data_IF_969518553452
#
_entry.id   IF_969518553452
#
_cell.length_a   1.000
_cell.length_b   1.000
_cell.length_c   1.000
_cell.angle_alpha   90.00
_cell.angle_beta   90.00
_cell.angle_gamma   90.00
#
_symmetry.space_group_name_H-M   'P 1'
#
loop_
_entity.id
_entity.type
_entity.pdbx_description
1 polymer ?
#
# COMPACT_ATOMS: atom_id res chain seq x y z
N UNK A 1 -15.94 -13.27 -16.47
CA UNK A 1 -14.46 -12.78 -15.44
C UNK A 1 -14.59 -11.82 -14.96
N UNK A 2 -15.30 -11.43 -13.69
CA UNK A 2 -15.99 -10.33 -12.63
C UNK A 2 -14.33 -9.03 -13.16
N UNK A 3 -14.14 -7.98 -13.67
CA UNK A 3 -12.95 -7.06 -13.53
C UNK A 3 -13.04 -6.27 -12.32
N UNK A 4 -12.94 -6.75 -11.46
CA UNK A 4 -12.91 -5.81 -10.11
C UNK A 4 -11.52 -5.18 -10.17
N UNK A 5 -11.04 -3.83 -9.93
CA UNK A 5 -9.99 -3.11 -9.42
C UNK A 5 -10.03 -2.21 -8.23
N UNK A 6 -9.15 -2.33 -7.24
CA UNK A 6 -8.68 -1.57 -5.81
C UNK A 6 -8.70 -0.42 -6.90
N UNK A 7 -8.46 0.85 -6.58
CA UNK A 7 -8.34 2.51 -6.46
C UNK A 7 -7.89 2.99 -5.76
N UNK A 8 -6.62 3.38 -5.05
CA UNK A 8 -6.34 4.11 -3.48
C UNK A 8 -5.96 5.81 -4.02
N UNK A 9 -6.97 6.38 -4.17
CA UNK A 9 -6.55 7.77 -4.40
C UNK A 9 -6.93 8.68 -3.18
N UNK A 10 -5.91 9.66 -2.96
CA UNK A 10 -5.71 10.80 -2.03
C UNK A 10 -6.49 10.16 -0.51
N UNK A 11 -5.88 9.25 -0.07
CA UNK A 11 -6.19 8.75 1.05
C UNK A 11 -7.58 7.83 1.66
N UNK A 12 -8.44 7.84 -0.33
CA UNK A 12 -9.58 7.26 0.03
C UNK A 12 -9.56 5.70 -1.17
N UNK A 13 -10.09 4.82 -0.41
CA UNK A 13 -9.86 3.05 -1.48
C UNK A 13 -10.77 3.30 -2.08
N UNK A 14 -11.28 3.39 -3.48
CA UNK A 14 -12.60 2.95 -4.23
C UNK A 14 -12.40 2.15 -5.18
N UNK A 15 -13.77 1.02 -4.80
CA UNK A 15 -13.82 -0.29 -5.52
C UNK A 15 -14.42 -0.24 -6.87
N UNK A 16 -13.86 -0.43 -7.86
CA UNK A 16 -14.22 -0.40 -9.82
C UNK A 16 -14.78 -2.13 -9.83
N UNK A 17 -16.02 -2.13 -10.15
CA UNK A 17 -16.61 -3.66 -10.45
C UNK A 17 -17.37 -2.88 -11.64
N UNK A 18 -16.75 -4.27 -12.40
CA UNK A 18 -17.76 -3.46 -14.12
C UNK A 18 -17.55 -2.15 -14.64
N UNK A 19 -16.46 -0.83 -14.37
CA UNK A 19 -16.75 0.22 -15.20
C UNK A 19 -17.42 0.88 -13.63
N UNK A 20 -18.10 0.91 -12.75
CA UNK A 20 -18.80 1.66 -12.01
C UNK A 20 -18.05 1.92 -10.70
N UNK A 21 -17.74 3.26 -10.31
CA UNK A 21 -16.93 3.37 -8.81
C UNK A 21 -17.58 3.61 -7.98
N UNK A 22 -17.54 2.30 -6.35
CA UNK A 22 -18.26 2.04 -5.44
C UNK A 22 -17.42 3.06 -4.57
N UNK A 23 -17.92 4.43 -4.20
CA UNK A 23 -17.28 5.32 -3.05
C UNK A 23 -17.26 4.85 -1.65
N UNK A 24 -16.85 4.69 -1.20
CA UNK A 24 -16.05 4.08 0.16
C UNK A 24 -17.10 4.70 1.35
N UNK A 25 -17.18 6.12 0.97
CA UNK A 25 -18.14 7.03 2.29
C UNK A 25 -19.57 6.55 2.17
N UNK A 26 -20.03 6.02 0.87
CA UNK A 26 -21.75 5.86 0.80
C UNK A 26 -22.26 4.55 1.50
N UNK A 27 -20.97 3.68 1.77
CA UNK A 27 -21.96 2.23 2.04
C UNK A 27 -21.43 1.79 3.70
N UNK A 28 -21.28 2.98 4.86
CA UNK A 28 -21.42 2.70 6.17
C UNK A 28 -22.88 2.19 6.07
N UNK A 29 -23.58 1.23 6.26
CA UNK A 29 -24.27 0.48 6.73
C UNK A 29 -24.09 0.70 8.24
N UNK A 30 -25.31 1.11 8.69
CA UNK A 30 -25.32 1.63 10.06
C UNK A 30 -25.53 0.02 10.76
N UNK A 31 -25.00 -0.79 11.64
CA UNK A 31 -25.05 -2.00 12.52
C UNK A 31 -26.41 -2.14 12.83
N UNK A 32 -27.14 -3.08 12.12
CA UNK A 32 -28.66 -3.40 12.77
C UNK A 32 -28.35 -4.52 13.97
N UNK A 33 -28.80 -3.92 14.99
CA UNK A 33 -28.66 -4.42 16.16
C UNK A 33 -29.33 -6.05 16.31
N UNK A 34 -28.87 -6.68 16.10
CA UNK A 34 -28.88 -8.47 16.62
C UNK A 34 -28.31 -8.64 17.51
N UNK A 35 -28.60 -9.25 18.65
CA UNK A 35 -28.85 -10.11 20.27
C UNK A 35 -27.17 -10.27 20.22
N UNK A 36 -26.61 -9.91 21.58
CA UNK A 36 -26.15 -11.03 22.82
C UNK A 36 -26.16 -12.67 22.20
N UNK A 37 -25.00 -12.85 21.62
CA UNK A 37 -24.40 -14.73 22.11
C UNK A 37 -23.10 -14.54 22.84
N UNK A 38 -22.78 -14.55 24.07
CA UNK A 38 -21.84 -14.71 24.62
C UNK A 38 -21.07 -15.71 24.41
N UNK A 39 -19.38 -15.58 23.97
CA UNK A 39 -18.62 -16.35 23.29
C UNK A 39 -17.76 -16.05 24.44
N UNK A 40 -17.15 -16.37 25.23
CA UNK A 40 -16.39 -16.26 26.25
C UNK A 40 -14.82 -17.49 25.35
N UNK A 41 -13.64 -16.80 24.97
CA UNK A 41 -12.89 -17.20 24.98
C UNK A 41 -12.15 -16.46 25.45
N UNK A 42 -10.98 -17.04 26.19
CA UNK A 42 -9.91 -16.33 26.58
C UNK A 42 -8.75 -16.65 25.59
N UNK A 43 -8.32 -15.21 25.05
CA UNK A 43 -6.80 -15.40 24.83
C UNK A 43 -5.96 -14.56 25.58
N UNK A 44 -4.95 -15.59 26.08
CA UNK A 44 -3.93 -15.46 26.77
C UNK A 44 -3.19 -14.56 26.00
N UNK A 45 -2.78 -12.98 26.80
CA UNK A 45 -1.82 -12.71 26.68
C UNK A 45 -0.18 -12.96 26.45
N UNK A 46 0.27 -13.55 25.65
CA UNK A 46 1.50 -13.85 25.84
C UNK A 46 2.32 -12.27 25.57
N UNK A 47 2.69 -11.88 26.87
CA UNK A 47 3.60 -10.81 26.47
C UNK A 47 5.00 -11.62 26.37
N UNK A 48 5.49 -11.24 25.01
CA UNK A 48 6.71 -11.38 24.73
C UNK A 48 7.40 -10.16 25.03
N UNK A 49 7.99 -10.49 26.38
CA UNK A 49 9.02 -9.62 26.70
C UNK A 49 10.31 -9.76 25.59
N UNK A 50 10.54 -8.94 24.51
CA UNK A 50 10.98 -8.80 23.43
C UNK A 50 12.79 -8.32 23.90
N UNK A 51 13.53 -8.67 24.52
CA UNK A 51 14.90 -8.30 25.33
C UNK A 51 15.52 -7.51 23.70
N UNK A 52 15.49 -6.76 24.07
CA UNK A 52 16.29 -5.56 23.40
C UNK A 52 17.56 -5.66 23.90
N UNK A 53 18.35 -6.62 22.66
CA UNK A 53 19.89 -6.52 22.41
C UNK A 53 20.25 -5.28 21.96
N UNK A 54 20.76 -4.44 22.75
CA UNK A 54 21.43 -2.70 22.80
C UNK A 54 22.35 -3.33 21.77
N UNK A 55 22.33 -2.89 20.62
CA UNK A 55 23.40 -3.13 19.26
C UNK A 55 23.67 -1.72 19.46
N UNK A 56 24.55 -1.42 19.53
CA UNK A 56 25.64 0.25 19.21
C UNK A 56 25.78 0.30 17.70
N UNK A 57 24.76 1.42 17.75
CA UNK A 57 25.17 2.20 16.31
C UNK A 57 24.71 2.24 15.25
N UNK A 58 23.72 2.05 14.91
CA UNK A 58 23.15 2.17 13.83
C UNK A 58 21.88 2.92 14.31
N UNK A 59 22.03 4.56 13.72
CA UNK A 59 21.10 4.84 14.01
C UNK A 59 19.22 4.84 13.43
N UNK A 60 18.62 4.57 13.82
CA UNK A 60 16.98 3.65 13.19
C UNK A 60 16.94 5.09 12.57
N UNK A 61 16.33 5.45 11.28
CA UNK A 61 15.42 6.69 10.78
C UNK A 61 14.09 6.02 10.63
N UNK A 62 13.74 6.89 11.42
CA UNK A 62 12.35 7.10 11.02
C UNK A 62 11.49 7.26 10.16
N UNK A 63 10.87 7.27 9.27
CA UNK A 63 10.08 7.27 7.95
C UNK A 63 8.62 7.30 8.25
N UNK A 64 8.62 8.71 7.51
CA UNK A 64 7.25 9.54 7.91
C UNK A 64 6.42 9.17 6.24
N UNK A 65 5.24 8.94 6.35
CA UNK A 65 4.01 9.04 5.59
C UNK A 65 3.26 10.43 5.37
N UNK A 66 3.33 10.85 6.78
CA UNK A 66 2.84 12.28 6.44
C UNK A 66 2.92 12.99 7.96
N UNK A 67 3.36 14.06 7.72
CA UNK A 67 3.13 15.29 9.06
C UNK A 67 2.51 16.69 8.68
N UNK A 68 1.28 16.73 9.72
CA UNK A 68 1.19 17.74 9.79
C UNK A 68 0.92 18.21 11.08
N UNK A 69 1.84 19.51 11.35
CA UNK A 69 2.26 20.39 12.56
C UNK A 69 2.71 19.08 13.07
N UNK A 70 2.20 18.56 14.68
CA UNK A 70 3.02 18.00 15.84
C UNK A 70 2.76 16.32 14.96
N UNK A 71 1.98 16.36 14.59
CA UNK A 71 0.99 14.81 14.66
C UNK A 71 2.03 14.45 12.79
N UNK A 72 2.41 12.79 13.10
CA UNK A 72 3.67 12.17 12.43
C UNK A 72 2.95 10.88 11.91
N UNK A 73 2.96 10.36 11.22
CA UNK A 73 2.40 9.02 11.02
C UNK A 73 3.41 8.09 10.22
N UNK A 74 4.18 7.27 10.59
CA UNK A 74 4.96 6.67 10.09
C UNK A 74 4.63 5.67 8.54
N UNK A 75 5.42 5.72 7.86
CA UNK A 75 5.35 4.57 6.54
C UNK A 75 4.16 3.64 6.97
N UNK A 76 5.28 2.94 7.81
CA UNK A 76 4.53 1.49 8.01
C UNK A 76 2.78 2.12 8.91
N UNK A 77 2.35 2.37 9.78
CA UNK A 77 1.53 2.90 10.25
C UNK A 77 0.41 2.91 9.56
N UNK A 78 0.85 3.80 8.26
CA UNK A 78 0.17 4.26 7.55
C UNK A 78 -0.19 3.02 6.33
N UNK A 79 1.12 2.23 6.12
CA UNK A 79 0.75 1.24 4.95
C UNK A 79 0.08 0.34 5.64
N UNK A 80 -0.12 -0.45 7.18
CA UNK A 80 -0.45 -1.10 7.19
C UNK A 80 -2.03 -0.98 7.64
N UNK A 81 -2.44 0.92 7.96
CA UNK A 81 -3.81 0.88 7.80
C UNK A 81 -4.47 1.00 6.50
N UNK A 82 -3.79 0.88 5.48
CA UNK A 82 -4.53 0.90 4.25
C UNK A 82 -4.09 -0.61 3.93
N UNK A 83 -3.11 -1.28 4.01
CA UNK A 83 -3.46 -2.76 3.89
C UNK A 83 -5.32 -3.55 4.46
N UNK A 84 -5.08 -3.31 5.68
CA UNK A 84 -6.39 -3.71 6.11
C UNK A 84 -7.65 -3.34 5.65
N UNK A 85 -7.35 -2.05 5.40
CA UNK A 85 -8.65 -1.46 4.61
C UNK A 85 -9.16 -2.20 3.01
N UNK A 86 -8.09 -2.18 2.27
CA UNK A 86 -7.87 -2.63 1.09
C UNK A 86 -8.19 -4.25 1.23
N UNK A 87 -7.81 -4.99 1.81
CA UNK A 87 -7.90 -6.23 2.18
C UNK A 87 -9.30 -6.60 2.45
N UNK A 88 -9.82 -5.55 3.76
CA UNK A 88 -11.45 -5.96 3.63
C UNK A 88 -12.02 -6.10 1.94
N UNK A 89 -11.88 -4.57 1.70
CA UNK A 89 -12.88 -4.95 0.48
C UNK A 89 -12.19 -5.56 -0.43
N UNK A 90 -11.56 -6.06 -0.60
CA UNK A 90 -11.20 -7.06 -1.30
C UNK A 90 -11.85 -8.55 -1.19
N UNK A 91 -11.79 -8.45 0.40
CA UNK A 91 -12.20 -10.01 1.25
C UNK A 91 -13.92 -9.93 0.55
N UNK A 92 -14.31 -8.85 -0.04
CA UNK A 92 -15.90 -9.43 -0.26
C UNK A 92 -15.81 -10.03 -1.37
N UNK A 93 -14.83 -10.68 -2.25
CA UNK A 93 -14.55 -11.22 -3.14
C UNK A 93 -13.68 -12.43 -3.03
N UNK A 94 -13.68 -12.57 -2.24
CA UNK A 94 -12.70 -13.80 -1.55
C UNK A 94 -11.18 -13.42 -1.80
N UNK A 95 -10.41 -11.94 -1.98
CA UNK A 95 -9.36 -11.92 -2.47
C UNK A 95 -8.38 -11.17 -1.43
N UNK A 96 -8.80 -11.21 0.04
CA UNK A 96 -8.59 -9.98 1.00
C UNK A 96 -6.75 -9.93 0.95
N UNK A 97 -5.78 -10.86 0.68
CA UNK A 97 -4.53 -11.08 0.50
C UNK A 97 -4.24 -10.28 -0.28
N UNK A 98 -4.71 -10.01 -1.40
CA UNK A 98 -4.22 -9.27 -3.07
C UNK A 98 -4.45 -7.86 -2.72
N UNK A 99 -5.69 -7.32 -2.11
CA UNK A 99 -6.26 -6.42 -1.36
C UNK A 99 -5.01 -5.89 -0.50
N UNK A 100 -4.86 -6.51 0.73
CA UNK A 100 -3.85 -6.37 1.60
C UNK A 100 -2.43 -6.03 0.89
N UNK A 101 -1.85 -7.26 0.14
CA UNK A 101 -0.63 -6.64 -0.28
C UNK A 101 -0.45 -5.21 -1.58
N UNK A 102 -1.67 -4.87 -1.80
CA UNK A 102 -1.66 -3.67 -2.77
C UNK A 102 -1.80 -2.53 -1.76
N UNK A 103 -2.40 -2.54 -0.40
CA UNK A 103 -2.46 -1.51 0.23
C UNK A 103 -0.94 -1.22 1.15
N UNK A 104 -0.63 -2.51 1.40
CA UNK A 104 0.90 -2.26 2.16
C UNK A 104 1.93 -1.88 1.06
N UNK A 105 2.01 -2.50 -0.56
CA UNK A 105 3.09 -1.84 -1.03
C UNK A 105 2.58 -0.37 -1.87
N UNK A 106 1.58 0.04 -1.64
CA UNK A 106 1.40 0.97 -2.67
C UNK A 106 2.10 2.42 -2.55
N UNK A 107 2.89 2.41 -1.14
CA UNK A 107 3.53 3.96 -0.81
C UNK A 107 5.01 3.49 -0.04
N UNK A 108 5.35 2.38 -0.59
CA UNK A 108 6.93 2.16 -0.19
C UNK A 108 7.96 2.98 -0.92
N UNK A 109 7.58 3.70 -1.71
CA UNK A 109 8.48 5.12 -1.91
C UNK A 109 8.97 5.90 -1.51
N UNK A 110 7.91 6.24 -0.40
CA UNK A 110 8.49 7.34 0.53
C UNK A 110 9.18 6.60 1.13
N UNK A 111 10.01 5.36 1.50
CA UNK A 111 11.11 5.11 2.42
C UNK A 111 12.43 6.25 1.62
N UNK A 112 12.21 6.48 0.66
CA UNK A 112 13.25 6.75 0.12
C UNK A 112 13.84 8.37 0.46
N UNK A 113 15.11 8.69 0.79
CA UNK A 113 15.75 9.65 1.64
C UNK A 113 15.14 10.64 0.93
N UNK A 114 14.99 10.89 -0.52
CA UNK A 114 14.29 12.56 -0.91
C UNK A 114 12.85 12.57 -0.85
N UNK A 115 12.18 11.35 -0.73
CA UNK A 115 10.77 12.03 -0.10
C UNK A 115 11.18 12.03 1.24
N UNK A 116 11.52 12.06 2.36
CA UNK A 116 11.41 12.03 3.79
C UNK A 116 12.01 13.44 3.97
N UNK A 117 13.26 14.00 3.12
CA UNK A 117 13.79 15.59 2.51
C UNK A 117 12.08 16.61 2.39
N UNK A 118 11.58 15.88 1.22
CA UNK A 118 10.67 16.58 0.98
C UNK A 118 9.60 16.87 1.61
N UNK A 119 9.65 15.67 2.58
CA UNK A 119 8.20 16.03 3.77
C UNK A 119 8.74 16.88 4.63
N UNK A 120 10.04 16.69 5.26
CA UNK A 120 10.47 17.68 6.26
C UNK A 120 10.78 19.38 5.76
N UNK A 121 11.13 19.23 4.30
CA UNK A 121 11.69 20.62 4.13
C UNK A 121 11.16 21.13 3.41
N UNK A 122 9.75 20.85 2.23
CA UNK A 122 9.49 21.39 1.25
C UNK A 122 9.66 21.19 -0.28
N UNK A 123 10.65 20.08 -0.08
CA UNK A 123 11.39 19.98 -1.19
C UNK A 123 10.45 19.64 -2.57
N UNK A 124 11.35 19.77 -4.19
CA UNK A 124 10.36 19.46 -5.10
C UNK A 124 9.24 17.73 -4.65
N UNK A 125 8.42 17.97 -5.55
CA UNK A 125 7.36 16.82 -5.89
C UNK A 125 8.54 15.35 -6.35
N UNK A 126 7.99 14.21 -5.54
CA UNK A 126 9.01 13.10 -5.55
C UNK A 126 8.12 11.71 -5.95
N UNK A 127 8.40 11.39 -6.97
CA UNK A 127 7.04 9.87 -7.24
C UNK A 127 7.60 8.73 -6.29
N UNK A 128 6.33 8.08 -5.48
CA UNK A 128 6.40 7.31 -4.93
C UNK A 128 5.48 6.13 -5.08
N UNK A 129 4.88 6.40 -6.22
CA UNK A 129 4.17 5.32 -6.44
C UNK A 129 3.92 4.20 -7.46
N UNK A 130 5.83 4.77 -8.03
CA UNK A 130 6.25 4.07 -8.76
C UNK A 130 7.19 2.61 -8.75
N UNK A 131 7.45 3.12 -7.42
CA UNK A 131 8.66 1.99 -6.79
C UNK A 131 7.45 1.02 -6.06
N UNK A 132 6.52 1.01 -5.85
CA UNK A 132 5.55 -0.30 -5.47
C UNK A 132 4.93 -0.94 -6.20
N UNK A 133 4.90 -0.02 -7.47
CA UNK A 133 4.84 -0.94 -8.90
C UNK A 133 5.25 -1.48 -9.87
N UNK A 134 6.89 -1.17 -9.88
CA UNK A 134 8.32 -1.54 -9.99
C UNK A 134 8.76 -3.03 -8.92
N UNK A 135 8.30 -3.23 -7.82
CA UNK A 135 8.56 -3.92 -6.78
C UNK A 135 7.27 -5.10 -7.40
N UNK A 136 6.18 -4.88 -7.31
CA UNK A 136 5.60 -5.82 -7.92
C UNK A 136 5.67 -6.46 -9.28
N UNK A 137 6.38 -5.44 -10.27
CA UNK A 137 6.56 -6.03 -11.50
C UNK A 137 7.80 -7.27 -11.80
N UNK A 138 8.97 -6.90 -10.98
CA UNK A 138 9.62 -7.67 -10.25
C UNK A 138 9.41 -8.93 -9.88
N UNK A 139 8.67 -8.82 -9.04
CA UNK A 139 8.21 -10.24 -8.07
C UNK A 139 7.40 -10.78 -9.09
N UNK A 140 6.94 -10.39 -10.14
CA UNK A 140 6.15 -11.40 -11.18
C UNK A 140 5.01 -11.90 -11.15
N UNK A 141 4.63 -13.01 -11.39
CA UNK A 141 3.43 -13.39 -11.21
C UNK A 141 2.31 -13.16 -10.61
N UNK A 142 1.28 -13.40 -9.71
CA UNK A 142 0.41 -13.03 -9.18
C UNK A 142 0.60 -10.99 -8.47
N UNK A 143 2.20 -10.82 -8.07
CA UNK A 143 2.31 -9.49 -8.21
C UNK A 143 1.95 -8.56 -9.31
N UNK A 144 2.11 -9.56 -10.64
CA UNK A 144 2.25 -8.35 -11.83
C UNK A 144 0.34 -7.43 -12.05
N UNK A 145 -0.58 -8.44 -11.38
CA UNK A 145 -1.87 -7.77 -11.43
C UNK A 145 -2.02 -6.30 -10.67
N UNK A 146 -1.04 -6.38 -9.47
CA UNK A 146 -1.37 -4.99 -8.20
C UNK A 146 -0.55 -4.02 -8.89
N UNK A 147 0.60 -3.92 -9.99
CA UNK A 147 1.11 -2.58 -10.02
C UNK A 147 0.09 -2.08 -10.90
N UNK A 148 -0.74 -2.55 -11.73
CA UNK A 148 -1.60 -1.53 -12.51
C UNK A 148 -2.14 -0.07 -11.18
N UNK A 149 -2.63 -1.14 -9.74
CA UNK A 149 -3.28 -0.22 -9.05
C UNK A 149 -2.75 0.63 -7.77
N UNK A 150 -1.27 -0.10 -7.58
CA UNK A 150 -0.14 0.41 -7.21
C UNK A 150 0.40 1.61 -8.05
N UNK A 151 0.54 1.57 -9.24
CA UNK A 151 0.94 2.98 -10.33
C UNK A 151 0.01 3.85 -10.55
N UNK A 152 -1.31 3.07 -10.43
CA UNK A 152 -2.26 4.71 -10.25
C UNK A 152 -3.10 5.01 -9.30
N UNK A 153 -2.17 4.76 -7.79
CA UNK A 153 -3.22 5.08 -6.88
C UNK A 153 -3.42 6.63 -6.52
N UNK A 154 -2.56 7.85 -7.32
CA UNK A 154 -2.70 8.78 -7.56
C UNK A 154 -3.06 10.03 -8.51
N UNK A 155 -3.41 9.13 -10.13
CA UNK A 155 -3.67 9.40 -11.07
C UNK A 155 -4.44 9.06 -11.76
N UNK A 156 -5.27 8.14 -11.14
CA UNK A 156 -5.77 6.87 -12.18
C UNK A 156 -4.93 5.97 -12.60
N UNK A 157 -5.80 5.21 -13.08
CA UNK A 157 -5.11 3.86 -13.89
C UNK A 157 -4.51 4.38 -15.11
N UNK A 158 -3.15 4.01 -15.53
CA UNK A 158 -2.25 4.79 -16.79
C UNK A 158 -2.88 3.52 -17.50
N UNK A 159 -2.51 3.87 -18.85
CA UNK A 159 -2.58 3.15 -19.99
C UNK A 159 -1.39 2.28 -19.83
N UNK A 160 -1.72 0.89 -20.85
CA UNK A 160 -0.97 -0.28 -20.49
C UNK A 160 0.57 0.48 -21.14
N UNK A 161 0.58 1.15 -22.44
CA UNK A 161 1.62 1.29 -23.01
C UNK A 161 2.19 0.08 -23.78
N UNK A 162 3.17 0.55 -24.15
CA UNK A 162 3.97 -0.75 -25.25
C UNK A 162 5.33 -0.91 -24.86
N UNK A 163 6.03 -1.95 -25.13
CA UNK A 163 7.46 -2.22 -25.05
C UNK A 163 9.04 -1.14 -25.31
N UNK A 164 8.26 -0.46 -26.58
CA UNK A 164 9.17 0.88 -26.96
C UNK A 164 8.98 1.78 -25.93
N UNK A 165 7.99 2.28 -25.40
CA UNK A 165 7.90 3.46 -23.91
C UNK A 165 9.13 3.10 -23.32
N UNK A 166 9.19 4.29 -23.15
CA UNK A 166 10.60 4.83 -22.54
C UNK A 166 10.33 5.98 -20.80
N UNK A 167 11.16 5.20 -19.42
CA UNK A 167 11.12 5.70 -18.49
C UNK A 167 10.46 7.50 -18.27
N UNK A 168 10.05 8.08 -19.35
CA UNK A 168 10.00 9.36 -19.58
C UNK A 168 8.48 9.41 -19.74
N UNK A 169 7.77 8.39 -20.35
CA UNK A 169 6.33 8.13 -20.27
C UNK A 169 5.69 7.70 -19.38
N UNK A 170 4.19 8.11 -19.22
CA UNK A 170 3.03 8.33 -18.18
C UNK A 170 2.00 6.87 -18.39
N UNK A 171 2.46 5.99 -18.99
CA UNK A 171 2.20 4.69 -19.30
C UNK A 171 2.65 3.53 -18.36
N UNK A 172 2.30 2.38 -18.33
CA UNK A 172 2.48 1.32 -17.16
C UNK A 172 3.87 1.26 -17.62
N UNK A 173 4.50 0.72 -18.99
CA UNK A 173 5.20 0.09 -19.43
C UNK A 173 6.22 1.23 -19.39
N UNK A 174 6.43 2.68 -19.67
CA UNK A 174 7.22 4.07 -19.37
C UNK A 174 7.52 3.74 -17.50
N UNK A 175 6.06 3.64 -16.53
CA UNK A 175 6.94 4.02 -15.60
C UNK A 175 7.32 2.65 -15.11
N UNK A 176 7.21 1.15 -15.27
CA UNK A 176 8.20 0.48 -14.97
C UNK A 176 9.41 0.39 -15.74
N UNK A 177 10.13 1.33 -16.08
CA UNK A 177 10.85 1.29 -16.61
C UNK A 177 11.97 2.55 -16.18
N UNK A 178 11.11 3.51 -15.15
CA UNK A 178 10.97 4.86 -14.88
C UNK A 178 12.30 4.95 -13.78
N UNK A 179 13.72 5.57 -13.99
CA UNK A 179 14.64 5.51 -12.55
C UNK A 179 13.83 5.91 -11.33
N UNK A 180 13.93 5.00 -10.17
CA UNK A 180 13.15 5.79 -9.08
C UNK A 180 14.04 6.15 -8.01
N UNK A 181 14.01 6.58 -6.95
CA UNK A 181 14.80 6.65 -5.55
C UNK A 181 14.91 5.72 -4.92
N UNK A 182 16.36 4.98 -4.47
CA UNK A 182 16.12 4.16 -3.76
C UNK A 182 15.54 4.26 -2.33
N UNK A 183 14.71 2.88 -2.04
CA UNK A 183 13.62 2.63 -1.46
C UNK A 183 13.79 1.58 -0.44
N UNK A 184 14.71 0.76 -0.43
CA UNK A 184 15.03 -0.66 -0.17
C UNK A 184 15.06 -0.55 1.09
N UNK A 185 14.97 0.24 1.93
CA UNK A 185 15.07 0.79 3.51
C UNK A 185 13.68 -0.30 4.00
N UNK A 186 12.58 -0.10 2.88
CA UNK A 186 11.01 -0.49 3.69
C UNK A 186 11.47 -1.94 4.11
N UNK A 187 12.22 -2.90 3.91
CA UNK A 187 12.53 -4.46 4.23
C UNK A 187 13.34 -4.41 5.38
N UNK A 188 13.52 -3.21 6.26
CA UNK A 188 13.55 -3.37 7.77
C UNK A 188 12.35 -3.68 8.71
N UNK A 189 11.51 -2.76 7.87
CA UNK A 189 9.76 -2.53 8.48
C UNK A 189 8.67 -3.05 8.03
N UNK A 190 8.56 -3.38 6.64
CA UNK A 190 7.91 -4.20 5.78
C UNK A 190 8.18 -5.78 5.48
N UNK A 191 7.22 -6.98 5.50
CA UNK A 191 7.67 -8.13 5.04
C UNK A 191 6.23 -8.32 3.80
N UNK A 192 6.80 -8.82 2.41
CA UNK A 192 5.78 -8.63 1.53
C UNK A 192 5.31 -9.84 1.73
N UNK A 193 3.62 -9.68 1.91
CA UNK A 193 3.34 -11.14 1.67
C UNK A 193 3.57 -11.94 0.69
N UNK A 194 3.41 -13.33 0.70
CA UNK A 194 3.35 -14.45 -0.21
C UNK A 194 1.88 -14.72 -0.61
N UNK A 195 1.31 -14.22 -2.00
CA UNK A 195 0.67 -13.97 -2.93
C UNK A 195 0.14 -15.61 -3.68
N UNK A 196 -0.51 -16.81 -3.25
CA UNK A 196 -1.07 -17.15 -3.76
C UNK A 196 -2.07 -17.28 -4.54
N UNK A 197 -2.56 -18.38 -6.01
CA UNK A 197 -3.66 -18.68 -6.24
C UNK A 197 -4.56 -18.85 -5.36
N UNK A 198 -6.14 -18.53 -6.01
CA UNK A 198 -7.31 -18.56 -5.43
C UNK A 198 -7.67 -20.18 -5.94
#
# INVERSE_FOLDING_TARGET
MLRAAIIIEKQNIYLVCEGRLLDSKKSIMKPSKKRSGIFRSGCQKKDRNRKMSKKMGERHMDYFAHIDGERKQSVLEHSEGVARLAGMFAGEFGKYEWGYCSGLLHDIGKYSLRFQRRLQKGDVQVDHSTAGAQLCAAKGGYYSFLNYCIAGHHAGLPDCGSNTDNGGESTLSGRLKKKVEDYQAYQTEIEVPQLHSA
#
